data_IF_087197329203
#
_entry.id   IF_087197329203
#
_cell.length_a   1.000
_cell.length_b   1.000
_cell.length_c   1.000
_cell.angle_alpha   90.00
_cell.angle_beta   90.00
_cell.angle_gamma   90.00
#
_symmetry.space_group_name_H-M   'P 1'
#
loop_
_entity.id
_entity.type
_entity.pdbx_description
1 polymer ?
#
# COMPACT_ATOMS: atom_id res chain seq x y z
N UNK A 1 -5.42 -3.69 26.54
CA UNK A 1 -6.05 -2.62 26.16
C UNK A 1 -6.34 -2.08 24.12
N UNK A 2 -6.92 -2.25 24.03
CA UNK A 2 -7.78 -2.36 22.34
C UNK A 2 -6.57 -1.17 21.96
N UNK A 3 -6.15 -1.23 20.58
CA UNK A 3 -5.50 -0.03 20.13
C UNK A 3 -6.26 1.09 19.53
N UNK A 4 -5.65 2.25 19.69
CA UNK A 4 -6.66 3.11 19.29
C UNK A 4 -6.66 3.48 17.76
N UNK A 5 -7.42 3.62 16.93
CA UNK A 5 -7.81 3.58 15.11
C UNK A 5 -6.30 4.56 14.47
N UNK A 6 -6.07 5.79 15.56
CA UNK A 6 -5.18 6.58 15.44
C UNK A 6 -3.69 6.11 15.04
N UNK A 7 -3.50 4.66 16.28
CA UNK A 7 -2.64 4.03 16.41
C UNK A 7 -2.09 3.10 15.33
N UNK A 8 -3.40 2.40 14.57
CA UNK A 8 -3.08 1.52 13.72
C UNK A 8 -3.12 2.53 12.21
N UNK A 9 -3.53 3.44 11.67
CA UNK A 9 -3.28 4.09 11.09
C UNK A 9 -1.94 4.48 10.91
N UNK A 10 -1.16 4.62 11.78
CA UNK A 10 0.43 5.68 12.04
C UNK A 10 1.18 3.96 12.02
N UNK A 11 0.76 3.37 12.32
CA UNK A 11 1.31 1.62 12.39
C UNK A 11 1.54 1.27 11.00
N UNK A 12 0.40 1.11 10.00
CA UNK A 12 -0.07 0.43 9.26
C UNK A 12 0.98 1.69 7.90
N UNK A 13 0.63 2.95 8.15
CA UNK A 13 1.80 3.81 7.30
C UNK A 13 3.45 3.94 7.26
N UNK A 14 3.39 3.60 8.49
CA UNK A 14 5.51 3.88 8.90
C UNK A 14 5.59 2.47 8.44
N UNK A 15 4.81 1.12 8.85
CA UNK A 15 5.29 -0.17 8.93
C UNK A 15 5.54 0.14 7.24
N UNK A 16 4.69 -0.02 6.65
CA UNK A 16 4.29 0.18 5.00
C UNK A 16 5.91 0.59 4.28
N UNK A 17 5.92 2.23 5.10
CA UNK A 17 7.20 3.30 4.53
C UNK A 17 8.78 1.96 4.95
N UNK A 18 8.59 1.56 5.48
CA UNK A 18 9.87 0.56 6.80
C UNK A 18 9.69 -0.44 5.98
N UNK A 19 8.87 -1.15 5.38
CA UNK A 19 9.24 -2.45 4.24
C UNK A 19 9.64 -2.00 3.26
N UNK A 20 8.87 -0.96 2.55
CA UNK A 20 9.58 -0.79 1.17
C UNK A 20 10.61 0.17 0.99
N UNK A 21 11.32 0.92 2.32
CA UNK A 21 12.63 1.24 2.22
C UNK A 21 13.47 0.62 2.72
N UNK A 22 13.48 -1.00 3.03
CA UNK A 22 14.20 -1.82 3.41
C UNK A 22 14.48 -2.75 2.42
N UNK A 23 12.90 -3.54 1.39
CA UNK A 23 13.05 -3.59 0.03
C UNK A 23 13.75 -3.12 -0.75
N UNK A 24 14.06 -1.87 -1.60
CA UNK A 24 14.05 -0.52 -2.27
C UNK A 24 15.48 -1.15 -2.87
N UNK A 25 16.45 -1.33 -2.04
CA UNK A 25 17.78 -1.91 -2.34
C UNK A 25 17.83 -3.03 -3.61
N UNK A 26 17.33 -3.95 -2.90
CA UNK A 26 17.06 -5.39 -3.36
C UNK A 26 15.80 -5.84 -4.45
N UNK A 27 14.99 -4.87 -4.81
CA UNK A 27 14.39 -4.85 -6.08
C UNK A 27 15.18 -5.81 -7.46
N UNK A 28 14.63 -6.50 -7.81
CA UNK A 28 15.47 -7.15 -9.23
C UNK A 28 16.33 -8.11 -8.53
N UNK A 29 17.03 -8.00 -7.52
CA UNK A 29 17.49 -9.11 -6.89
C UNK A 29 17.17 -10.39 -7.28
N UNK A 30 17.94 -11.65 -7.35
CA UNK A 30 17.98 -12.94 -6.74
C UNK A 30 18.62 -12.76 -4.85
N UNK A 31 17.95 -13.91 -4.90
CA UNK A 31 18.77 -14.34 -3.22
C UNK A 31 20.07 -14.52 -3.00
N UNK A 32 20.82 -15.04 -4.30
CA UNK A 32 21.84 -15.20 -4.11
C UNK A 32 22.67 -13.65 -4.64
N UNK A 33 22.27 -12.94 -5.40
CA UNK A 33 23.28 -11.89 -5.18
C UNK A 33 22.62 -10.76 -4.36
N UNK A 34 22.05 -10.84 -3.34
CA UNK A 34 21.73 -10.46 -1.94
C UNK A 34 22.50 -10.86 -0.91
N UNK A 35 22.93 -12.19 -0.95
CA UNK A 35 23.77 -13.04 -0.43
C UNK A 35 24.98 -12.62 -0.86
N UNK A 36 25.07 -12.48 -1.89
CA UNK A 36 26.89 -11.95 -2.33
C UNK A 36 27.01 -10.52 -1.60
N UNK A 37 26.16 -9.75 -1.49
CA UNK A 37 26.23 -8.38 -0.71
C UNK A 37 26.22 -8.19 0.82
N UNK A 38 25.10 -8.90 1.14
CA UNK A 38 24.80 -8.00 2.08
C UNK A 38 24.95 -9.57 3.47
N UNK A 39 25.33 -10.77 2.70
CA UNK A 39 25.90 -11.86 3.54
C UNK A 39 24.82 -12.67 3.50
N UNK A 40 24.74 -13.83 4.10
CA UNK A 40 24.01 -15.38 3.94
C UNK A 40 22.53 -14.90 4.95
N UNK A 41 22.59 -14.03 5.63
CA UNK A 41 21.44 -13.26 6.38
C UNK A 41 20.00 -12.02 5.18
N UNK A 42 20.88 -11.79 4.10
CA UNK A 42 20.65 -10.88 2.98
C UNK A 42 20.59 -9.59 3.96
N UNK A 43 19.46 -8.41 3.36
CA UNK A 43 19.81 -7.44 3.97
C UNK A 43 18.87 -7.46 4.96
N UNK A 44 18.75 -6.70 6.30
CA UNK A 44 18.84 -6.62 7.86
C UNK A 44 18.76 -5.61 8.14
N UNK A 45 18.43 -4.08 7.65
CA UNK A 45 18.50 -2.53 7.87
C UNK A 45 18.67 -1.80 6.29
N UNK A 46 18.31 -0.59 6.72
CA UNK A 46 18.37 0.27 5.67
C UNK A 46 19.85 0.66 4.74
N UNK A 47 19.86 0.16 3.38
CA UNK A 47 21.11 0.27 3.10
C UNK A 47 21.35 1.76 2.89
N UNK A 48 22.53 2.48 2.79
CA UNK A 48 23.45 3.67 2.18
C UNK A 48 23.92 3.74 1.42
N UNK A 49 23.85 2.89 0.36
CA UNK A 49 24.94 2.57 -0.80
C UNK A 49 23.74 2.41 -1.66
N UNK A 50 22.80 2.68 -1.95
CA UNK A 50 21.69 2.88 -2.93
C UNK A 50 20.99 3.60 -3.09
N UNK A 51 21.34 5.15 -2.01
CA UNK A 51 20.47 6.24 -1.38
C UNK A 51 20.92 6.52 -0.36
N UNK A 52 19.78 7.69 -0.05
CA UNK A 52 19.69 7.85 1.51
C UNK A 52 19.29 7.07 2.26
N UNK A 53 19.38 6.43 3.13
CA UNK A 53 18.94 5.20 3.95
C UNK A 53 17.26 6.13 4.47
N UNK A 54 16.20 5.06 4.47
CA UNK A 54 14.68 4.98 4.52
C UNK A 54 14.76 6.10 3.56
N UNK A 55 14.93 5.69 2.14
CA UNK A 55 14.56 6.44 0.75
C UNK A 55 13.31 5.21 0.43
N UNK A 56 12.18 5.71 0.03
CA UNK A 56 10.54 5.36 0.18
C UNK A 56 11.11 4.90 -1.87
N UNK A 57 10.45 3.97 -2.53
CA UNK A 57 9.47 4.37 -3.63
C UNK A 57 8.61 4.60 -3.88
N UNK A 58 7.74 3.84 -5.32
CA UNK A 58 6.16 4.87 -5.65
C UNK A 58 5.73 3.61 -4.54
N UNK A 59 5.68 2.61 -3.79
CA UNK A 59 4.79 2.14 -2.95
C UNK A 59 4.58 2.84 -2.25
N UNK A 60 5.38 3.62 -1.14
CA UNK A 60 5.12 4.39 0.07
C UNK A 60 4.26 5.93 -0.69
N UNK A 61 5.28 6.20 -2.23
CA UNK A 61 4.66 7.74 -2.53
C UNK A 61 3.06 7.62 -3.13
N UNK A 62 2.91 6.40 -3.43
CA UNK A 62 1.27 6.16 -4.24
C UNK A 62 0.29 5.62 -3.00
N UNK A 63 0.62 5.24 -1.65
CA UNK A 63 0.18 5.18 -0.65
C UNK A 63 -0.24 6.43 0.11
N UNK A 64 0.95 7.20 -0.08
CA UNK A 64 0.33 8.99 0.45
C UNK A 64 -0.86 9.80 -0.36
N UNK A 65 -0.55 9.36 -1.04
CA UNK A 65 -1.94 9.57 -2.64
C UNK A 65 -3.05 9.20 -2.46
N UNK A 66 -3.04 7.84 -2.19
CA UNK A 66 -4.40 7.19 -1.76
C UNK A 66 -4.95 8.00 -0.52
N UNK A 67 -4.02 8.27 0.43
CA UNK A 67 -4.30 8.33 2.27
C UNK A 67 -5.20 9.83 1.69
N UNK A 68 -4.42 10.68 0.80
CA UNK A 68 -4.79 12.32 0.28
C UNK A 68 -6.00 12.03 -0.48
N UNK A 69 -6.26 11.15 -1.01
CA UNK A 69 -7.60 11.17 -2.28
C UNK A 69 -8.47 10.50 -1.40
N UNK A 70 -8.35 9.71 -0.28
CA UNK A 70 -9.24 9.47 0.82
C UNK A 70 -10.07 10.56 1.65
N UNK A 71 -9.03 11.07 2.08
CA UNK A 71 -9.37 12.50 3.03
C UNK A 71 -10.26 13.20 2.21
N UNK A 72 -9.76 13.67 1.17
CA UNK A 72 -10.42 14.39 0.11
C UNK A 72 -11.76 14.05 -0.48
N UNK A 73 -12.23 12.59 -0.58
CA UNK A 73 -13.43 12.19 -1.06
C UNK A 73 -13.94 12.35 -0.11
N UNK A 74 -13.80 12.62 1.48
CA UNK A 74 -14.57 12.75 2.64
C UNK A 74 -15.16 14.03 2.83
N UNK A 75 -13.91 14.91 2.97
CA UNK A 75 -14.17 16.14 2.72
C UNK A 75 -15.73 16.98 1.37
N UNK A 76 -15.57 16.02 -0.11
CA UNK A 76 -16.28 16.09 -0.84
C UNK A 76 -17.66 15.66 -0.46
N UNK A 77 -17.88 14.44 -0.16
CA UNK A 77 -19.08 13.76 0.33
C UNK A 77 -19.48 14.93 1.60
N UNK A 78 -18.75 15.37 2.35
CA UNK A 78 -19.44 16.06 3.58
C UNK A 78 -20.25 17.46 2.73
N UNK A 79 -19.38 18.34 1.69
CA UNK A 79 -19.84 19.35 1.55
C UNK A 79 -20.80 19.29 0.30
N UNK A 80 -20.90 17.80 -0.53
CA UNK A 80 -21.82 17.57 -1.94
C UNK A 80 -22.64 16.38 -1.58
N UNK A 81 -22.49 15.69 -0.68
CA UNK A 81 -23.27 14.81 -0.08
C UNK A 81 -23.00 13.10 -0.79
N UNK A 82 -22.80 13.25 -2.09
CA UNK A 82 -21.88 12.05 -3.19
C UNK A 82 -21.13 12.33 -3.46
N UNK A 83 -19.80 11.08 -3.68
CA UNK A 83 -18.81 11.33 -4.20
C UNK A 83 -18.56 9.98 -5.17
N UNK A 84 -17.69 10.03 -5.88
CA UNK A 84 -17.34 8.93 -6.45
C UNK A 84 -15.68 8.98 -5.90
N UNK A 85 -15.29 7.66 -5.11
CA UNK A 85 -14.41 7.17 -4.32
C UNK A 85 -12.76 7.37 -5.34
N UNK A 86 -13.19 6.25 -6.50
CA UNK A 86 -12.53 5.88 -7.41
C UNK A 86 -11.86 7.03 -8.34
N UNK A 87 -12.72 7.98 -8.34
CA UNK A 87 -12.39 9.04 -9.21
C UNK A 87 -11.50 10.11 -8.45
N UNK A 88 -12.06 10.06 -7.05
CA UNK A 88 -10.88 10.82 -6.35
C UNK A 88 -9.79 10.61 -5.74
N UNK A 89 -9.29 9.52 -5.66
CA UNK A 89 -8.32 9.15 -5.38
C UNK A 89 -7.76 8.31 -6.80
N UNK A 90 -8.48 8.36 -7.89
CA UNK A 90 -7.87 8.31 -9.25
C UNK A 90 -6.88 10.08 -9.96
N UNK A 91 -7.92 10.83 -8.88
CA UNK A 91 -7.02 12.22 -9.55
C UNK A 91 -5.86 12.71 -8.36
N UNK A 92 -6.00 12.12 -6.97
CA UNK A 92 -4.78 11.72 -6.89
C UNK A 92 -3.77 11.09 -7.05
N UNK A 93 -3.49 10.15 -7.63
CA UNK A 93 -2.65 9.11 -8.65
C UNK A 93 -2.17 10.44 -10.06
N UNK A 94 -3.31 11.01 -10.24
CA UNK A 94 -2.14 12.15 -11.21
C UNK A 94 -2.03 13.21 -10.62
N UNK A 95 -1.91 13.57 -9.31
CA UNK A 95 -1.10 14.25 -8.71
C UNK A 95 0.19 13.65 -8.45
N UNK A 96 0.38 12.38 -8.32
CA UNK A 96 1.30 11.39 -7.91
C UNK A 96 2.37 11.43 -9.53
N UNK A 97 1.53 11.26 -10.74
CA UNK A 97 1.92 11.19 -12.26
C UNK A 97 3.01 12.71 -12.04
N UNK A 98 3.00 13.39 -11.62
CA UNK A 98 2.80 15.06 -12.08
C UNK A 98 4.40 15.82 -11.56
N UNK A 99 4.80 14.25 -10.04
CA UNK A 99 5.54 14.17 -9.33
C UNK A 99 6.40 13.41 -10.18
N UNK A 100 6.46 12.48 -10.89
CA UNK A 100 7.25 11.54 -11.73
C UNK A 100 7.63 12.24 -12.88
N UNK A 101 7.16 13.29 -13.18
CA UNK A 101 7.89 13.99 -14.58
C UNK A 101 8.80 15.09 -14.59
N UNK A 102 10.09 14.80 -15.18
CA UNK A 102 11.41 15.66 -14.99
C UNK A 102 11.24 17.44 -15.50
N UNK A 103 9.89 17.19 -16.42
CA UNK A 103 9.60 18.30 -17.30
C UNK A 103 8.42 18.78 -17.38
N UNK A 104 7.88 20.13 -16.91
CA UNK A 104 6.52 20.34 -17.55
C UNK A 104 6.48 19.84 -18.57
N UNK A 105 5.71 18.95 -18.70
CA UNK A 105 5.08 18.33 -19.93
C UNK A 105 3.40 19.08 -20.05
N UNK A 106 3.26 19.95 -20.52
CA UNK A 106 1.77 20.83 -20.98
C UNK A 106 1.15 19.92 -21.29
N UNK A 107 1.02 18.61 -21.50
CA UNK A 107 0.41 17.45 -22.44
C UNK A 107 -0.37 16.87 -21.00
N UNK A 108 -0.13 16.85 -19.72
CA UNK A 108 -1.37 16.63 -19.04
C UNK A 108 -2.33 17.64 -18.90
N UNK A 109 -3.62 17.40 -19.71
CA UNK A 109 -4.47 18.09 -20.13
C UNK A 109 -5.45 18.25 -18.61
N UNK A 110 -5.30 17.74 -17.70
CA UNK A 110 -5.58 17.60 -16.52
C UNK A 110 -5.76 18.93 -16.07
N UNK A 111 -6.50 19.85 -15.16
CA UNK A 111 -6.33 20.94 -14.53
C UNK A 111 -6.85 20.34 -13.44
N UNK A 112 -6.37 21.08 -12.35
CA UNK A 112 -6.93 21.22 -11.00
C UNK A 112 -6.10 20.44 -10.13
N UNK A 113 -4.55 20.01 -10.35
CA UNK A 113 -3.73 19.45 -9.79
C UNK A 113 -2.75 20.58 -8.64
N UNK A 114 -4.19 20.27 -7.68
CA UNK A 114 -3.62 21.05 -6.26
C UNK A 114 -3.30 20.38 -5.45
N UNK A 115 -3.06 20.54 -4.13
CA UNK A 115 -2.80 20.25 -3.02
C UNK A 115 -1.25 20.38 -2.03
N UNK A 116 -1.22 19.71 -0.98
CA UNK A 116 0.06 20.13 -0.07
C UNK A 116 0.95 19.12 -0.96
N UNK A 117 0.29 17.62 -1.25
CA UNK A 117 1.65 16.20 -1.44
C UNK A 117 2.49 16.88 -2.86
N UNK A 118 1.54 17.46 -3.59
CA UNK A 118 2.08 17.68 -5.12
C UNK A 118 3.24 19.00 -5.13
N UNK A 119 2.96 19.53 -3.76
CA UNK A 119 3.97 20.81 -3.33
C UNK A 119 4.96 20.13 -2.91
N UNK A 120 5.23 18.79 -1.97
CA UNK A 120 6.13 18.42 -1.37
C UNK A 120 7.30 17.88 -2.38
N UNK A 121 8.66 18.64 -2.57
CA UNK A 121 9.28 18.30 -3.17
C UNK A 121 9.94 16.78 -2.76
N UNK A 122 10.34 16.54 -1.72
CA UNK A 122 11.03 15.52 -1.82
C UNK A 122 9.89 14.26 -2.43
N UNK A 123 8.83 14.37 -2.78
CA UNK A 123 8.52 13.25 -3.92
C UNK A 123 8.08 13.15 -4.97
N UNK A 124 8.87 14.31 -5.66
CA UNK A 124 9.37 15.16 -6.92
C UNK A 124 10.90 14.27 -7.51
N UNK A 125 10.72 12.58 -7.38
CA UNK A 125 12.10 11.64 -7.55
C UNK A 125 10.95 10.65 -8.64
N UNK A 126 11.26 10.18 -9.55
CA UNK A 126 11.10 8.82 -9.62
C UNK A 126 12.17 8.10 -8.79
N UNK A 127 11.27 7.15 -8.22
CA UNK A 127 11.63 5.83 -7.35
C UNK A 127 11.14 4.56 -7.85
N UNK A 128 11.54 4.08 -8.41
CA UNK A 128 11.05 2.89 -9.60
C UNK A 128 9.70 2.80 -10.08
N UNK A 129 8.95 3.72 -10.64
CA UNK A 129 7.64 3.77 -10.78
C UNK A 129 7.39 2.52 -11.61
N UNK A 130 6.27 1.82 -11.56
CA UNK A 130 5.37 0.76 -12.35
C UNK A 130 4.84 1.48 -13.47
N UNK A 131 5.33 0.29 -14.42
CA UNK A 131 5.16 0.77 -15.83
C UNK A 131 3.87 0.95 -16.20
N UNK A 132 2.89 0.05 -15.57
CA UNK A 132 1.65 -0.14 -15.67
C UNK A 132 1.18 1.21 -15.48
N UNK A 133 1.54 1.89 -14.55
CA UNK A 133 1.07 3.13 -13.36
C UNK A 133 0.72 4.25 -14.07
N UNK A 134 2.35 4.16 -14.70
CA UNK A 134 3.01 5.18 -15.47
C UNK A 134 2.15 5.67 -16.96
N UNK A 135 1.75 4.68 -17.43
CA UNK A 135 1.22 4.52 -18.91
C UNK A 135 -0.26 4.50 -18.50
N UNK A 136 -1.31 4.14 -17.87
CA UNK A 136 -2.45 4.36 -17.49
C UNK A 136 -3.27 5.66 -16.71
N UNK A 137 -1.98 5.97 -16.31
CA UNK A 137 -2.07 7.73 -15.57
C UNK A 137 -1.68 8.55 -16.60
N UNK A 138 -0.93 8.27 -17.83
CA UNK A 138 -0.59 9.30 -19.19
C UNK A 138 -1.75 9.23 -20.01
N UNK A 139 -2.07 7.87 -20.50
CA UNK A 139 -3.36 7.54 -21.05
C UNK A 139 -5.22 7.97 -20.48
N UNK A 140 -5.23 8.66 -19.39
CA UNK A 140 -6.93 8.97 -19.03
C UNK A 140 -6.93 10.25 -19.22
N UNK A 141 -8.21 10.19 -19.65
CA UNK A 141 -8.77 10.83 -20.35
C UNK A 141 -9.62 11.55 -19.37
N UNK A 142 -10.47 11.46 -18.15
CA UNK A 142 -11.10 11.58 -17.10
C UNK A 142 -10.96 10.90 -16.32
N UNK A 143 -11.47 11.03 -14.80
CA UNK A 143 -11.30 10.44 -13.64
C UNK A 143 -11.98 9.43 -13.38
N UNK A 144 -11.31 8.55 -12.95
CA UNK A 144 -12.76 6.79 -12.20
C UNK A 144 -12.90 6.06 -13.61
N UNK A 145 -12.06 6.70 -14.83
CA UNK A 145 -12.17 5.75 -15.97
C UNK A 145 -11.60 4.72 -15.59
N UNK A 146 -11.72 3.09 -16.19
CA UNK A 146 -11.18 1.99 -16.06
C UNK A 146 -10.17 2.24 -17.20
N UNK A 147 -8.54 1.41 -16.70
CA UNK A 147 -7.54 1.49 -17.58
C UNK A 147 -7.45 0.45 -18.86
N UNK A 148 -7.66 0.95 -19.69
CA UNK A 148 -7.42 -0.34 -20.91
C UNK A 148 -6.24 -1.15 -21.38
N UNK A 149 -5.71 -1.99 -20.05
CA UNK A 149 -5.00 -2.98 -20.13
C UNK A 149 -5.56 -3.96 -19.36
N UNK A 150 -4.26 -5.09 -19.52
CA UNK A 150 -4.38 -6.50 -19.39
C UNK A 150 -3.64 -6.63 -17.60
N UNK A 151 -2.92 -5.73 -17.05
CA UNK A 151 -2.24 -5.68 -16.04
C UNK A 151 -2.70 -6.10 -14.98
N UNK A 152 -1.69 -7.37 -14.10
CA UNK A 152 -2.24 -8.18 -12.95
C UNK A 152 -1.07 -7.67 -11.78
N UNK A 153 -0.26 -6.90 -12.74
CA UNK A 153 0.81 -6.37 -11.59
C UNK A 153 0.68 -5.79 -10.02
N UNK A 154 1.73 -5.65 -8.85
CA UNK A 154 1.57 -5.21 -7.68
C UNK A 154 1.28 -3.97 -7.40
N UNK A 155 1.30 -2.97 -8.35
CA UNK A 155 1.17 -1.94 -8.31
C UNK A 155 -0.03 -1.24 -7.81
N UNK A 156 -0.96 -2.11 -7.72
CA UNK A 156 -2.58 -1.52 -7.08
C UNK A 156 -2.44 -2.16 -5.62
N UNK A 157 -2.14 -3.42 -5.48
CA UNK A 157 -1.86 -3.96 -3.86
C UNK A 157 -1.31 -3.14 -2.54
N UNK A 158 0.33 -2.93 -3.50
CA UNK A 158 1.28 -2.30 -2.88
C UNK A 158 0.65 -1.01 -2.34
N UNK A 159 -0.29 -0.65 -2.51
CA UNK A 159 -0.89 1.09 -2.37
C UNK A 159 -1.69 1.55 -1.77
N UNK A 160 -2.61 0.38 -1.65
CA UNK A 160 -4.47 0.15 -1.23
C UNK A 160 -4.57 -0.27 0.10
N UNK A 161 -3.93 -0.54 0.84
CA UNK A 161 -3.95 -0.30 2.54
C UNK A 161 -4.90 0.34 3.18
N UNK A 162 -5.22 1.70 2.73
CA UNK A 162 -5.20 3.14 3.35
C UNK A 162 -6.86 2.65 2.62
N UNK A 163 -7.51 1.93 1.96
CA UNK A 163 -8.72 2.13 1.97
C UNK A 163 -9.66 1.08 3.16
N UNK A 164 -8.77 0.30 3.66
CA UNK A 164 -9.12 -0.69 4.54
C UNK A 164 -8.54 0.16 6.22
N UNK A 165 -7.45 1.43 5.89
CA UNK A 165 -7.73 1.98 7.04
C UNK A 165 -9.29 3.33 6.98
N UNK A 166 -9.71 3.68 5.82
CA UNK A 166 -10.57 4.82 5.95
C UNK A 166 -12.13 4.70 6.28
N UNK A 167 -12.38 2.67 6.20
CA UNK A 167 -13.33 1.90 6.54
C UNK A 167 -13.32 1.08 7.94
N UNK A 168 -12.97 1.52 8.86
CA UNK A 168 -12.19 0.44 9.85
C UNK A 168 -13.80 0.13 10.26
N UNK A 169 -13.44 -1.61 9.92
CA UNK A 169 -14.61 -2.52 10.99
C UNK A 169 -16.03 -2.66 9.53
N UNK A 170 -15.49 -1.78 8.36
CA UNK A 170 -16.58 -2.12 7.41
C UNK A 170 -15.45 -2.66 5.92
N UNK A 171 -14.90 -4.14 6.20
CA UNK A 171 -14.59 -4.68 5.07
C UNK A 171 -14.86 -4.55 3.80
N UNK A 172 -16.26 -4.73 3.52
CA UNK A 172 -17.13 -4.84 2.38
C UNK A 172 -16.62 -3.82 1.57
N UNK A 173 -17.52 -2.42 2.50
CA UNK A 173 -16.99 -1.23 1.53
C UNK A 173 -15.71 -1.06 1.52
N UNK A 174 -14.49 -1.31 2.02
CA UNK A 174 -13.33 -1.04 2.07
C UNK A 174 -12.72 -1.91 0.64
N UNK A 175 -12.96 -3.08 0.65
CA UNK A 175 -12.92 -4.23 -0.76
C UNK A 175 -13.61 -3.67 -2.25
N UNK A 176 -14.78 -2.94 -1.72
CA UNK A 176 -15.24 -2.78 -3.36
C UNK A 176 -14.87 -1.39 -3.54
N UNK A 177 -14.68 -0.19 -2.86
CA UNK A 177 -13.98 0.50 -3.17
C UNK A 177 -12.73 0.85 -3.79
N UNK A 178 -11.41 -0.28 -3.32
CA UNK A 178 -10.59 -0.46 -3.18
C UNK A 178 -10.37 -1.35 -4.97
N UNK A 179 -11.19 -2.13 -4.76
CA UNK A 179 -11.51 -2.74 -6.63
C UNK A 179 -11.68 -1.77 -7.29
N UNK A 180 -12.93 -1.36 -7.12
CA UNK A 180 -13.22 -0.64 -8.00
C UNK A 180 -11.66 0.86 -8.50
N UNK A 181 -10.66 1.24 -7.38
CA UNK A 181 -10.03 2.34 -7.68
C UNK A 181 -8.58 1.80 -8.17
N UNK A 182 -8.50 0.46 -8.24
CA UNK A 182 -7.57 -0.57 -9.26
C UNK A 182 -7.62 -0.19 -10.28
N UNK A 183 -9.14 -0.67 -10.73
CA UNK A 183 -9.29 -0.31 -12.07
C UNK A 183 -8.84 0.12 -13.09
N UNK A 184 -8.60 1.69 -12.39
CA UNK A 184 -8.05 2.86 -12.97
C UNK A 184 -6.82 3.19 -13.67
N UNK A 185 -5.80 1.70 -12.87
CA UNK A 185 -4.58 1.76 -13.33
C UNK A 185 -4.57 -0.23 -14.31
N UNK A 186 -4.85 -0.97 -13.78
CA UNK A 186 -5.24 -2.00 -13.91
C UNK A 186 -6.07 -2.57 -14.22
N UNK A 187 -5.94 -3.75 -15.74
CA UNK A 187 -7.16 -4.03 -16.25
C UNK A 187 -7.81 -4.90 -15.95
N UNK A 188 -7.01 -5.97 -14.87
CA UNK A 188 -6.82 -7.60 -15.28
C UNK A 188 -8.08 -7.54 -13.58
N UNK A 189 -8.54 -8.49 -13.63
CA UNK A 189 -9.90 -8.80 -12.30
C UNK A 189 -8.91 -8.94 -11.02
N UNK A 190 -7.98 -9.88 -11.41
CA UNK A 190 -6.83 -10.19 -9.95
C UNK A 190 -6.66 -9.59 -9.27
N UNK A 191 -6.26 -8.18 -10.01
CA UNK A 191 -5.48 -6.89 -9.65
C UNK A 191 -6.32 -5.88 -8.82
N UNK A 192 -7.76 -6.15 -8.89
CA UNK A 192 -8.47 -5.73 -8.32
C UNK A 192 -9.16 -6.30 -7.06
N UNK A 193 -9.25 -7.63 -7.52
CA UNK A 193 -9.28 -8.64 -6.45
C UNK A 193 -8.68 -8.32 -5.02
N UNK A 194 -7.16 -8.29 -5.47
CA UNK A 194 -6.13 -8.16 -4.45
C UNK A 194 -6.05 -6.99 -3.89
N UNK A 195 -6.31 -5.38 -4.38
CA UNK A 195 -6.32 -4.66 -3.58
C UNK A 195 -8.01 -4.79 -3.36
N UNK A 196 -8.97 -4.91 -3.50
CA UNK A 196 -9.82 -5.69 -2.14
C UNK A 196 -9.82 -6.06 -1.00
N UNK A 197 -8.84 -7.39 -1.53
CA UNK A 197 -9.12 -8.39 -0.13
C UNK A 197 -8.15 -7.43 0.66
N UNK A 198 -6.24 -6.69 0.32
CA UNK A 198 -5.70 -5.95 0.97
C UNK A 198 -6.70 -5.17 1.90
N UNK A 199 -7.37 -4.76 1.00
CA UNK A 199 -8.26 -3.30 1.95
C UNK A 199 -9.28 -4.25 3.16
N UNK A 200 -9.72 -5.07 2.46
CA UNK A 200 -11.27 -5.86 3.59
C UNK A 200 -10.17 -6.15 4.53
N UNK A 201 -9.08 -7.19 4.34
CA UNK A 201 -7.94 -7.79 5.48
C UNK A 201 -7.32 -6.62 6.71
N UNK A 202 -7.39 -5.23 5.92
CA UNK A 202 -6.84 -4.00 6.59
C UNK A 202 -8.26 -3.12 7.38
N UNK A 203 -9.29 -3.64 7.06
CA UNK A 203 -10.80 -2.86 7.53
C UNK A 203 -11.05 -3.94 8.46
N UNK A 204 -10.42 -5.22 8.63
CA UNK A 204 -10.92 -5.97 10.06
C UNK A 204 -9.71 -6.17 11.00
N UNK A 205 -8.51 -6.14 10.64
CA UNK A 205 -7.70 -5.30 11.88
C UNK A 205 -8.03 -4.23 12.24
N UNK A 206 -8.09 -3.18 11.60
CA UNK A 206 -8.31 -1.90 12.64
C UNK A 206 -10.01 -1.96 13.48
N UNK A 207 -10.40 -3.48 13.23
CA UNK A 207 -12.06 -3.83 14.00
C UNK A 207 -11.37 -4.54 15.05
N UNK A 208 -9.72 -5.11 15.50
CA UNK A 208 -9.63 -5.76 16.58
C UNK A 208 -9.67 -7.27 15.76
N UNK A 209 -9.52 -7.61 14.75
CA UNK A 209 -9.91 -8.99 14.24
C UNK A 209 -7.85 -9.56 14.44
N UNK A 210 -7.53 -10.35 14.59
CA UNK A 210 -6.45 -11.22 14.31
C UNK A 210 -6.10 -11.10 12.95
N UNK A 211 -4.81 -11.54 12.10
CA UNK A 211 -4.31 -11.31 10.80
C UNK A 211 -4.62 -12.51 10.23
N UNK A 212 -4.66 -13.61 10.67
CA UNK A 212 -5.28 -15.46 10.26
C UNK A 212 -6.21 -15.37 10.23
N UNK A 213 -7.47 -14.57 11.36
CA UNK A 213 -8.93 -14.55 10.81
C UNK A 213 -9.26 -13.63 9.98
N UNK A 214 -8.84 -12.18 10.05
CA UNK A 214 -9.06 -11.59 8.84
C UNK A 214 -8.60 -11.83 7.46
N UNK A 215 -7.73 -12.69 7.36
CA UNK A 215 -7.17 -13.37 5.92
C UNK A 215 -8.49 -14.38 5.60
N UNK A 216 -8.68 -15.37 6.65
CA UNK A 216 -9.92 -16.18 6.82
C UNK A 216 -11.23 -16.07 6.10
N UNK A 217 -11.44 -14.98 6.84
CA UNK A 217 -13.06 -14.57 6.69
C UNK A 217 -12.85 -13.40 5.03
N UNK A 218 -11.53 -13.03 4.69
CA UNK A 218 -11.70 -12.11 3.40
C UNK A 218 -11.45 -13.26 2.33
N UNK A 219 -11.16 -14.67 2.36
CA UNK A 219 -10.90 -15.34 1.29
C UNK A 219 -12.59 -16.06 1.53
N UNK A 220 -13.53 -16.09 2.53
CA UNK A 220 -14.91 -16.81 2.57
C UNK A 220 -15.64 -15.68 2.04
N UNK A 221 -15.14 -14.47 2.61
CA UNK A 221 -16.71 -13.36 2.00
C UNK A 221 -16.70 -12.59 1.06
N UNK A 222 -15.32 -12.27 0.43
CA UNK A 222 -14.90 -11.34 -0.55
C UNK A 222 -14.50 -12.14 -1.73
N UNK A 223 -13.74 -13.26 -1.79
CA UNK A 223 -12.83 -13.95 -2.57
C UNK A 223 -13.84 -14.66 -3.75
N UNK A 224 -15.28 -15.30 -3.30
CA UNK A 224 -15.76 -16.40 -3.85
C UNK A 224 -16.39 -15.94 -5.17
N UNK A 225 -16.37 -15.25 -6.03
CA UNK A 225 -16.43 -14.92 -7.58
C UNK A 225 -15.31 -15.64 -7.91
N UNK A 226 -15.44 -16.45 -9.22
CA UNK A 226 -14.36 -16.91 -9.93
C UNK A 226 -13.05 -16.59 -10.27
N UNK A 227 -13.60 -15.13 -10.95
CA UNK A 227 -12.24 -13.93 -10.68
C UNK A 227 -11.64 -13.84 -9.57
N UNK A 228 -11.99 -13.94 -8.90
CA UNK A 228 -11.00 -13.62 -7.05
C UNK A 228 -9.87 -14.96 -7.06
N UNK A 229 -10.55 -16.25 -7.54
CA UNK A 229 -9.69 -17.23 -7.57
C UNK A 229 -8.30 -17.31 -7.16
N UNK A 230 -7.61 -16.59 -7.80
CA UNK A 230 -5.89 -16.73 -8.11
C UNK A 230 -5.65 -15.66 -7.01
N UNK A 231 -6.51 -14.74 -6.40
CA UNK A 231 -6.26 -13.96 -5.04
C UNK A 231 -6.06 -15.11 -3.28
N UNK A 232 -7.37 -15.83 -4.06
CA UNK A 232 -8.03 -16.63 -2.85
C UNK A 232 -7.00 -18.16 -2.20
N UNK A 233 -6.16 -18.43 -4.12
CA UNK A 233 -5.48 -19.62 -3.71
C UNK A 233 -4.07 -19.15 -3.53
N UNK A 234 -3.60 -17.85 -3.54
CA UNK A 234 -2.31 -17.72 -2.84
C UNK A 234 -2.16 -16.52 -1.24
N UNK A 235 -3.65 -16.71 -1.00
CA UNK A 235 -3.93 -16.62 0.30
C UNK A 235 -4.36 -17.77 1.44
N UNK A 236 -4.63 -18.72 0.86
CA UNK A 236 -4.96 -19.73 1.64
C UNK A 236 -3.49 -20.71 1.22
N UNK A 237 -2.72 -20.69 0.45
CA UNK A 237 -1.49 -21.25 0.42
C UNK A 237 -0.28 -20.15 1.53
N UNK A 238 -1.12 -19.08 2.14
CA UNK A 238 -0.15 -17.96 3.12
C UNK A 238 -0.77 -18.82 4.03
N UNK A 239 -1.84 -19.23 4.54
CA UNK A 239 -2.44 -19.48 5.57
C UNK A 239 -1.86 -21.11 6.10
N UNK A 240 -1.76 -22.06 5.22
CA UNK A 240 -1.31 -22.77 5.30
C UNK A 240 -0.42 -23.16 5.51
N UNK A 241 0.62 -22.45 4.78
CA UNK A 241 2.09 -22.71 5.53
C UNK A 241 2.79 -21.54 6.64
N UNK A 242 1.60 -21.18 7.08
CA UNK A 242 1.84 -20.27 8.08
C UNK A 242 2.48 -21.42 9.31
N UNK A 243 3.21 -20.63 10.12
CA UNK A 243 3.34 -21.74 11.26
C UNK A 243 4.34 -22.98 11.06
N UNK A 244 4.32 -23.28 10.12
CA UNK A 244 5.34 -24.69 9.59
C UNK A 244 6.68 -24.53 9.69
N UNK A 245 7.47 -25.43 10.26
CA UNK A 245 8.72 -25.53 10.11
C UNK A 245 9.31 -25.27 8.86
N UNK A 246 9.94 -24.57 8.34
CA UNK A 246 10.37 -24.11 7.08
C UNK A 246 9.56 -23.17 6.24
N UNK A 247 8.85 -22.38 6.73
CA UNK A 247 7.62 -21.85 6.08
C UNK A 247 8.37 -21.31 5.04
N UNK A 248 9.95 -20.35 5.29
CA UNK A 248 10.59 -19.54 3.86
C UNK A 248 10.99 -20.30 3.26
N UNK A 249 11.19 -21.41 2.87
CA UNK A 249 10.99 -22.22 1.47
C UNK A 249 9.56 -21.91 1.05
N UNK A 250 8.87 -22.11 1.04
CA UNK A 250 7.15 -22.13 0.45
C UNK A 250 7.15 -20.53 -0.02
N UNK A 251 8.13 -19.45 0.49
CA UNK A 251 8.00 -18.51 -0.39
C UNK A 251 7.88 -18.67 -1.88
N UNK A 252 8.94 -19.63 -2.53
CA UNK A 252 8.57 -19.57 -4.06
C UNK A 252 7.59 -20.37 -4.54
N UNK A 253 6.64 -21.39 -3.49
CA UNK A 253 5.45 -21.25 -3.87
C UNK A 253 4.76 -20.23 -4.24
N UNK A 254 4.83 -19.32 -3.90
CA UNK A 254 3.80 -17.96 -3.77
C UNK A 254 4.28 -17.06 -5.22
N UNK A 255 5.64 -17.13 -5.76
CA UNK A 255 6.01 -16.59 -6.49
C UNK A 255 6.79 -15.63 -6.29
N UNK A 256 7.08 -14.45 -7.50
CA UNK A 256 8.09 -13.24 -7.24
C UNK A 256 7.74 -12.18 -6.82
N UNK A 257 6.43 -11.70 -6.49
CA UNK A 257 5.83 -10.76 -5.78
C UNK A 257 5.60 -9.76 -7.02
N UNK A 258 5.80 -10.08 -8.40
CA UNK A 258 5.51 -8.91 -9.21
C UNK A 258 4.18 -8.58 -9.79
N UNK A 259 3.10 -10.10 -9.41
CA UNK A 259 1.56 -9.89 -9.63
C UNK A 259 0.86 -9.73 -8.16
N UNK A 260 -0.26 -8.99 -8.24
CA UNK A 260 -1.07 -8.16 -7.12
C UNK A 260 -1.27 -9.62 -6.12
N UNK A 261 -1.58 -10.83 -6.75
CA UNK A 261 -1.87 -11.85 -5.63
C UNK A 261 -0.39 -12.82 -4.87
N UNK A 262 0.70 -12.59 -5.88
CA UNK A 262 1.53 -13.53 -5.16
C UNK A 262 2.22 -11.86 -4.05
N UNK A 263 2.03 -10.90 -4.50
CA UNK A 263 2.41 -10.25 -3.64
C UNK A 263 1.96 -9.91 -2.10
N UNK A 264 0.74 -9.99 -2.11
CA UNK A 264 -0.15 -9.86 -0.93
C UNK A 264 -0.24 -11.52 -0.21
N UNK A 265 0.39 -12.30 -1.44
CA UNK A 265 0.36 -13.78 -0.33
C UNK A 265 2.07 -13.62 0.11
N UNK A 266 2.85 -13.88 -0.33
CA UNK A 266 4.19 -13.29 0.37
C UNK A 266 3.98 -12.77 1.54
N UNK A 267 3.39 -11.26 1.27
CA UNK A 267 3.13 -10.49 2.70
C UNK A 267 2.77 -11.18 4.01
N UNK A 268 1.76 -11.86 3.37
CA UNK A 268 0.64 -12.39 4.73
C UNK A 268 1.11 -14.26 5.18
N UNK A 269 2.07 -14.21 4.18
CA UNK A 269 2.79 -15.47 4.77
C UNK A 269 4.33 -15.31 5.74
N UNK A 270 4.75 -13.67 5.47
CA UNK A 270 5.95 -13.50 6.28
C UNK A 270 5.34 -12.74 7.83
N UNK A 271 4.07 -11.67 7.50
CA UNK A 271 3.45 -11.38 8.49
C UNK A 271 2.99 -12.66 9.54
N UNK A 272 2.06 -13.67 9.27
CA UNK A 272 1.61 -14.53 10.02
C UNK A 272 3.17 -15.52 10.67
N UNK A 273 3.84 -15.61 9.91
CA UNK A 273 5.09 -16.60 10.31
C UNK A 273 6.23 -16.45 11.02
N UNK A 274 7.10 -15.02 10.83
CA UNK A 274 7.96 -14.75 11.58
C UNK A 274 7.83 -14.53 13.14
N UNK A 275 8.40 -14.52 13.43
CA UNK A 275 8.74 -14.42 15.48
C UNK A 275 8.10 -12.88 15.81
N UNK A 276 9.08 -11.67 14.86
CA UNK A 276 8.79 -10.84 15.00
C UNK A 276 9.01 -10.22 14.22
N UNK A 277 7.57 -8.58 14.23
CA UNK A 277 7.42 -7.65 13.06
C UNK A 277 8.64 -7.38 12.09
N UNK A 278 9.85 -7.17 13.03
CA UNK A 278 11.24 -7.06 12.50
C UNK A 278 11.18 -7.95 11.41
N UNK A 279 11.42 -9.44 12.40
CA UNK A 279 11.62 -10.59 10.82
C UNK A 279 10.95 -11.30 9.73
N UNK A 280 9.75 -10.17 10.11
CA UNK A 280 8.71 -10.75 9.08
C UNK A 280 9.18 -9.72 8.17
N UNK A 281 9.25 -8.71 8.08
CA UNK A 281 9.95 -7.43 6.92
C UNK A 281 11.54 -7.89 6.35
N UNK A 282 12.16 -8.46 7.02
CA UNK A 282 13.39 -8.95 6.87
C UNK A 282 13.37 -10.21 5.68
N UNK A 283 12.03 -10.83 6.26
CA UNK A 283 11.49 -12.39 5.63
C UNK A 283 11.18 -11.80 4.15
N UNK A 284 10.41 -10.51 4.47
CA UNK A 284 9.33 -10.30 2.82
C UNK A 284 10.33 -9.78 1.64
N UNK A 285 11.13 -8.90 2.21
CA UNK A 285 12.33 -8.78 1.46
C UNK A 285 13.49 -9.38 0.79
N UNK A 286 13.47 -10.45 1.95
CA UNK A 286 14.74 -11.36 1.14
C UNK A 286 14.44 -12.71 -0.02
N UNK A 287 13.63 -12.48 -0.78
CA UNK A 287 13.16 -13.36 -2.03
C UNK A 287 13.70 -13.10 -3.35
N UNK A 288 13.77 -13.78 -4.17
CA UNK A 288 13.59 -13.53 -5.54
C UNK A 288 11.97 -13.17 -6.06
N UNK A 289 12.61 -11.35 -6.43
CA UNK A 289 11.45 -10.60 -6.67
C UNK A 289 11.44 -9.24 -6.18
N UNK A 290 9.79 -9.27 -6.15
CA UNK A 290 9.27 -7.66 -5.90
C UNK A 290 9.34 -7.58 -4.30
N UNK A 291 10.41 -6.74 -3.83
CA UNK A 291 10.74 -6.61 -2.58
C UNK A 291 10.28 -5.59 -1.64
N UNK A 292 9.93 -4.78 -2.24
CA UNK A 292 9.74 -3.60 -2.10
C UNK A 292 7.95 -3.02 -1.50
N UNK A 293 7.42 -4.11 -2.69
CA UNK A 293 6.21 -4.28 -2.86
C UNK A 293 5.53 -5.02 -1.80
N UNK A 294 6.49 -6.34 -1.57
CA UNK A 294 6.18 -7.33 -0.01
C UNK A 294 6.47 -7.20 1.04
N UNK A 295 7.57 -5.79 0.82
CA UNK A 295 8.03 -5.56 2.20
C UNK A 295 7.05 -4.72 2.85
N UNK A 296 6.45 -3.38 1.83
CA UNK A 296 5.47 -2.40 2.20
C UNK A 296 4.16 -3.32 2.52
N UNK A 297 3.71 -4.03 2.39
CA UNK A 297 2.47 -4.74 2.17
C UNK A 297 2.19 -5.78 3.49
N UNK A 298 3.48 -6.32 3.92
CA UNK A 298 3.73 -6.93 5.22
C UNK A 298 3.85 -5.98 6.30
N UNK A 299 4.06 -4.61 6.09
CA UNK A 299 4.68 -3.70 7.24
C UNK A 299 3.71 -3.20 7.21
N UNK A 300 2.39 -2.89 6.06
CA UNK A 300 0.87 -1.94 6.15
C UNK A 300 0.21 -3.25 7.19
N UNK A 301 0.32 -4.56 6.72
CA UNK A 301 -0.59 -5.82 7.84
C UNK A 301 -0.50 -5.60 9.19
N UNK A 302 1.27 -5.79 9.36
CA UNK A 302 1.79 -5.45 10.68
C UNK A 302 1.30 -4.26 11.55
N UNK A 303 1.64 -3.33 10.86
CA UNK A 303 1.15 -2.06 11.42
C UNK A 303 -0.29 -1.48 11.65
N UNK A 304 -0.89 -2.13 10.91
CA UNK A 304 -2.79 -2.25 11.36
C UNK A 304 -3.05 -2.96 12.17
N UNK A 305 -2.45 -3.96 12.76
CA UNK A 305 -2.98 -4.85 13.75
C UNK A 305 -2.19 -5.02 14.71
N UNK A 306 -0.61 -4.02 14.84
CA UNK A 306 0.26 -4.02 15.74
C UNK A 306 0.67 -2.77 16.58
N UNK A 307 0.65 -1.61 15.65
CA UNK A 307 0.86 -0.30 15.58
C UNK A 307 1.90 0.19 15.23
N UNK A 308 2.72 1.22 15.17
CA UNK A 308 4.16 1.62 15.04
C UNK A 308 5.38 1.28 15.52
N UNK A 309 4.84 1.04 16.69
CA UNK A 309 6.34 0.80 18.15
C UNK A 309 6.74 -0.22 18.57
N UNK A 310 6.20 -0.96 17.07
CA UNK A 310 6.28 -2.70 17.21
C UNK A 310 7.53 -2.87 16.00
N UNK A 311 7.85 -1.83 15.08
CA UNK A 311 8.90 -1.43 14.12
C UNK A 311 10.36 -1.12 15.04
N UNK A 312 11.48 -1.53 14.28
CA UNK A 312 12.77 -0.97 14.90
C UNK A 312 12.28 1.19 15.09
N UNK A 313 13.13 1.23 15.91
CA UNK A 313 12.57 3.27 16.15
C UNK A 313 13.51 3.52 15.13
N UNK A 314 14.85 2.89 14.91
CA UNK A 314 16.42 3.42 14.27
C UNK A 314 15.71 3.71 12.58
N UNK A 315 14.30 2.41 12.02
CA UNK A 315 14.21 2.24 10.83
C UNK A 315 12.89 3.46 10.60
N UNK A 316 11.76 3.67 12.15
CA UNK A 316 10.80 4.68 11.67
C UNK A 316 11.40 6.14 11.65
N UNK A 317 12.46 6.29 12.40
CA UNK A 317 13.26 7.26 12.36
C UNK A 317 14.24 8.02 11.16
N UNK A 318 14.63 7.46 10.34
CA UNK A 318 15.52 7.48 9.12
C UNK A 318 14.55 7.57 7.83
N UNK A 319 13.15 7.20 8.28
CA UNK A 319 12.32 7.66 7.15
C UNK A 319 12.63 8.86 6.89
N UNK A 320 12.87 9.21 5.40
CA UNK A 320 12.66 10.64 4.91
C UNK A 320 11.93 11.09 4.76
N UNK A 321 10.31 10.67 5.29
CA UNK A 321 9.07 11.18 4.64
C UNK A 321 8.08 10.92 6.16
N UNK A 322 9.02 10.32 7.05
CA UNK A 322 8.52 9.90 8.27
C UNK A 322 7.23 11.03 8.23
N UNK A 323 7.99 12.20 8.60
CA UNK A 323 6.53 13.68 9.37
C UNK A 323 5.32 14.03 8.26
N UNK A 324 5.52 13.61 7.30
CA UNK A 324 4.58 13.32 5.86
C UNK A 324 3.33 12.40 6.47
N UNK A 325 3.78 10.86 6.90
CA UNK A 325 2.96 9.43 7.06
C UNK A 325 2.35 9.90 8.56
N UNK A 326 2.99 10.35 9.34
CA UNK A 326 2.69 10.84 10.59
C UNK A 326 1.74 12.10 10.51
N UNK A 327 1.30 13.40 9.81
CA UNK A 327 0.43 14.32 9.30
C UNK A 327 -0.77 13.81 8.15
N UNK A 328 -0.23 12.62 7.51
CA UNK A 328 -1.74 11.94 7.01
C UNK A 328 -2.51 10.92 8.15
N UNK A 329 -1.38 10.32 8.62
CA UNK A 329 -2.37 9.55 10.05
C UNK A 329 -3.01 10.38 10.90
N UNK A 330 -2.89 11.10 11.12
CA UNK A 330 -3.56 12.42 12.13
C UNK A 330 -4.93 12.51 11.50
N UNK A 331 -4.48 12.93 10.26
CA UNK A 331 -5.76 13.95 9.38
C UNK A 331 -6.29 12.95 8.74
N UNK A 332 -6.23 11.22 8.63
CA UNK A 332 -7.20 10.50 8.13
C UNK A 332 -7.95 10.07 9.12
N UNK A 333 -7.28 9.88 10.31
CA UNK A 333 -8.08 9.60 11.77
C UNK A 333 -9.22 10.42 12.00
N UNK A 334 -8.66 12.13 11.84
CA UNK A 334 -9.44 12.82 11.99
C UNK A 334 -10.35 13.27 11.28
N UNK A 335 -10.44 12.90 9.68
CA UNK A 335 -11.41 12.72 9.09
C UNK A 335 -13.02 11.28 9.19
N UNK A 336 -12.35 10.19 9.37
CA UNK A 336 -13.22 9.32 9.67
C UNK A 336 -14.30 9.83 10.89
N UNK A 337 -13.61 10.36 12.57
CA UNK A 337 -14.05 10.80 13.36
C UNK A 337 -14.81 11.95 13.39
N UNK A 338 -15.13 13.08 11.93
CA UNK A 338 -15.47 14.02 11.86
C UNK A 338 -15.35 15.25 12.62
N UNK A 339 -14.45 15.20 13.33
CA UNK A 339 -13.50 15.85 13.83
C UNK A 339 -12.93 17.11 13.25
N UNK A 340 -13.06 16.95 12.16
CA UNK A 340 -12.22 17.81 10.79
C UNK A 340 -12.51 19.12 10.76
N UNK A 341 -12.68 20.18 11.39
CA UNK A 341 -13.32 21.35 11.16
C UNK A 341 -12.89 21.79 9.67
N UNK A 342 -13.48 21.98 8.63
CA UNK A 342 -13.93 22.10 7.32
C UNK A 342 -12.83 23.33 6.70
N UNK A 343 -12.58 24.61 7.86
CA UNK A 343 -11.70 25.08 7.31
C UNK A 343 -10.36 25.14 7.25
N UNK A 344 -9.49 24.10 8.24
CA UNK A 344 -8.39 23.98 8.84
C UNK A 344 -7.75 22.62 7.56
N UNK A 345 -8.95 21.60 7.35
CA UNK A 345 -8.77 20.54 6.79
C UNK A 345 -9.16 20.81 4.81
N UNK A 346 -9.88 22.09 4.64
CA UNK A 346 -10.13 22.80 3.18
C UNK A 346 -8.83 23.36 2.27
N UNK A 347 -8.10 23.93 3.50
CA UNK A 347 -6.83 24.82 2.74
C UNK A 347 -5.91 23.23 2.47
N UNK A 348 -5.70 21.89 2.81
CA UNK A 348 -4.88 21.16 2.89
C UNK A 348 -5.40 20.14 1.99
N UNK A 349 -6.73 19.64 1.88
CA UNK A 349 -7.51 18.54 1.47
C UNK A 349 -9.00 19.71 0.64
N UNK A 350 -8.45 20.29 -0.44
CA UNK A 350 -9.93 20.69 -0.99
C UNK A 350 -10.61 19.82 -1.86
N UNK A 351 -11.57 19.69 -1.67
CA UNK A 351 -13.12 18.79 -2.17
C UNK A 351 -13.88 19.26 -2.89
N UNK A 352 -13.28 20.07 -4.12
CA UNK A 352 -13.74 20.69 -5.19
C UNK A 352 -14.02 19.53 -6.30
#
# INVERSE_FOLDING_TARGET
>A
MDLPLTERIRGCLLGGACGDALGAPVEFWSTQQIAARYGSKGIVGFAHDVGPAGAITDDTQMTMFTVEGLIRARVRQSLHGAVDWAAVVHHAYLRWLRTQLSTYDARSTIEGLDGWLIEERRLWSQRAPGTTCLVALRSATDFGIPADNDSKGCGTVMRDAPWGLAFPGDPDTAFKLAFNAAATTHGHPTAHYASGAVAAIVARLCAGMDLAGSVDRTIAENLMDPDGVEVAAALSLALQFSGTTGWRSSLLELGGGWVAEEALGIAVLCALSAETPRAALIAAVNHDGDSDSTGAICGNLLGAALGADVFPAEWVEQLGVRDLLETLAVDLAGSIAQDFSASAAGARYPGW
#
